data_IF_906364977016
#
_entry.id   IF_906364977016
#
_cell.length_a   1.000
_cell.length_b   1.000
_cell.length_c   1.000
_cell.angle_alpha   90.00
_cell.angle_beta   90.00
_cell.angle_gamma   90.00
#
_symmetry.space_group_name_H-M   'P 1'
#
loop_
_entity.id
_entity.type
_entity.pdbx_description
1 polymer ?
#
# COMPACT_ATOMS: atom_id res chain seq x y z
N UNK A 1 -64.21 -21.19 -14.84
CA UNK A 1 -63.34 -22.41 -14.45
C UNK A 1 -62.00 -22.58 -15.51
N UNK A 2 -61.33 -22.62 -14.52
CA UNK A 2 -59.74 -22.94 -14.75
C UNK A 2 -58.86 -23.99 -15.39
N UNK A 3 -58.47 -24.23 -16.27
CA UNK A 3 -57.34 -25.36 -15.62
C UNK A 3 -55.92 -24.81 -15.14
N UNK A 4 -55.60 -25.33 -14.29
CA UNK A 4 -54.58 -24.97 -13.41
C UNK A 4 -53.66 -26.88 -13.94
N UNK A 5 -52.17 -26.37 -14.22
CA UNK A 5 -51.39 -27.76 -14.34
C UNK A 5 -50.00 -27.74 -12.87
N UNK A 6 -50.36 -28.77 -12.53
CA UNK A 6 -49.01 -29.15 -11.17
C UNK A 6 -48.90 -30.29 -11.97
N UNK A 7 -47.44 -30.75 -11.70
CA UNK A 7 -46.93 -31.55 -12.35
C UNK A 7 -45.84 -31.85 -11.21
N UNK A 8 -46.44 -33.02 -10.75
CA UNK A 8 -44.08 -33.97 -9.74
C UNK A 8 -43.62 -33.07 -8.51
N UNK A 9 -43.94 -34.14 -7.44
CA UNK A 9 -43.03 -33.95 -6.00
C UNK A 9 -42.94 -35.45 -5.91
N UNK A 10 -41.58 -36.05 -6.11
CA UNK A 10 -41.48 -37.33 -5.44
C UNK A 10 -40.05 -37.54 -5.77
N UNK A 11 -39.60 -38.34 -4.47
CA UNK A 11 -38.56 -38.17 -4.07
C UNK A 11 -37.23 -38.81 -3.56
N UNK A 12 -35.95 -38.75 -3.06
CA UNK A 12 -34.75 -39.43 -2.64
C UNK A 12 -33.93 -39.05 -1.47
N UNK A 13 -34.37 -39.38 -0.35
CA UNK A 13 -33.61 -39.19 0.90
C UNK A 13 -32.17 -40.52 1.06
N UNK A 14 -31.21 -40.39 1.33
CA UNK A 14 -30.53 -41.90 1.36
C UNK A 14 -29.84 -41.02 2.12
N UNK A 15 -29.63 -42.57 3.49
CA UNK A 15 -28.80 -42.53 4.12
C UNK A 15 -27.09 -42.67 4.20
N UNK A 16 -26.49 -42.78 5.35
CA UNK A 16 -25.27 -43.31 5.57
C UNK A 16 -23.87 -42.23 5.90
N UNK A 17 -22.61 -42.73 6.60
CA UNK A 17 -22.62 -43.58 7.42
C UNK A 17 -21.19 -42.87 8.59
N UNK A 18 -21.25 -43.82 9.77
CA UNK A 18 -19.93 -43.35 10.25
C UNK A 18 -18.64 -43.71 10.31
N UNK A 19 -16.91 -43.69 10.99
CA UNK A 19 -16.56 -43.87 11.11
C UNK A 19 -14.98 -43.42 10.70
N UNK A 20 -14.13 -43.06 11.78
CA UNK A 20 -13.06 -43.60 12.87
C UNK A 20 -11.50 -43.76 11.96
N UNK A 21 -11.20 -43.48 12.84
CA UNK A 21 -9.04 -43.78 12.58
C UNK A 21 -8.73 -42.58 11.36
N UNK A 22 -7.26 -41.97 11.28
CA UNK A 22 -6.61 -42.46 12.21
C UNK A 22 -4.70 -42.80 11.45
N UNK A 23 -4.03 -42.01 11.48
CA UNK A 23 -3.08 -42.05 11.34
C UNK A 23 -2.10 -40.66 11.13
N UNK A 24 -1.12 -39.53 11.68
CA UNK A 24 -0.15 -39.75 11.85
C UNK A 24 1.18 -40.12 10.74
N UNK A 25 1.84 -38.74 10.81
CA UNK A 25 2.96 -39.03 10.34
C UNK A 25 4.05 -37.36 10.99
N UNK A 26 4.16 -37.58 12.10
CA UNK A 26 5.46 -36.85 12.56
C UNK A 26 6.29 -37.29 13.61
N UNK A 27 7.13 -37.92 12.70
CA UNK A 27 8.66 -38.44 13.31
C UNK A 27 9.64 -37.86 13.70
N UNK A 28 10.11 -37.33 15.18
CA UNK A 28 11.44 -37.53 15.64
C UNK A 28 12.42 -36.78 14.42
N UNK A 29 13.39 -36.30 15.52
CA UNK A 29 13.62 -36.33 17.05
C UNK A 29 14.38 -34.59 17.38
N UNK A 30 14.58 -34.84 19.02
CA UNK A 30 15.96 -34.53 18.85
C UNK A 30 17.05 -33.35 18.70
N UNK A 31 17.40 -32.64 19.71
CA UNK A 31 18.12 -32.43 20.93
C UNK A 31 18.73 -31.49 21.25
N UNK A 32 18.98 -30.48 22.32
CA UNK A 32 19.81 -29.67 22.26
C UNK A 32 21.45 -30.34 23.15
N UNK A 33 22.61 -29.43 23.31
CA UNK A 33 22.76 -28.21 23.49
C UNK A 33 23.90 -27.56 23.08
N UNK A 34 23.84 -26.24 23.77
CA UNK A 34 24.72 -25.48 23.93
C UNK A 34 25.78 -26.00 25.33
N UNK A 35 27.25 -26.65 24.59
CA UNK A 35 28.52 -26.25 25.26
C UNK A 35 29.78 -25.68 24.66
N UNK A 36 30.25 -24.70 25.46
CA UNK A 36 31.83 -24.22 25.21
C UNK A 36 32.96 -25.40 25.98
N UNK A 37 33.61 -25.23 24.99
CA UNK A 37 34.86 -25.70 25.30
C UNK A 37 35.21 -25.53 26.83
N UNK A 38 35.25 -26.25 27.71
CA UNK A 38 36.36 -26.09 28.77
C UNK A 38 37.66 -27.01 27.97
N UNK A 39 38.68 -26.43 29.07
CA UNK A 39 40.09 -26.25 29.10
C UNK A 39 40.38 -27.42 30.19
N UNK A 40 40.40 -28.65 29.78
CA UNK A 40 41.44 -29.62 30.93
C UNK A 40 42.74 -29.75 30.05
N UNK A 41 43.62 -29.66 31.33
CA UNK A 41 45.11 -29.47 31.10
C UNK A 41 45.16 -31.20 31.22
N UNK A 42 45.41 -32.40 30.60
CA UNK A 42 46.17 -33.18 31.30
C UNK A 42 47.75 -33.34 31.75
N UNK A 43 48.14 -33.02 32.42
CA UNK A 43 49.26 -32.76 33.62
C UNK A 43 50.05 -34.36 33.60
N UNK A 44 50.22 -34.79 33.33
CA UNK A 44 50.97 -36.43 32.71
C UNK A 44 51.94 -36.44 33.42
N UNK A 45 52.27 -36.92 34.83
CA UNK A 45 53.63 -37.15 35.35
C UNK A 45 54.29 -38.04 35.24
N UNK A 46 55.67 -37.66 35.18
CA UNK A 46 56.69 -38.86 34.26
C UNK A 46 57.27 -39.76 35.58
N UNK A 47 57.01 -40.62 35.33
CA UNK A 47 57.76 -41.67 36.29
C UNK A 47 58.94 -42.72 35.96
N UNK A 48 60.26 -42.32 36.29
CA UNK A 48 61.68 -42.83 36.03
C UNK A 48 61.37 -44.64 36.26
N UNK A 49 62.82 -44.91 35.62
CA UNK A 49 64.17 -44.78 35.90
C UNK A 49 65.39 -45.30 35.05
N UNK A 50 66.82 -45.29 35.04
CA UNK A 50 67.47 -46.17 36.43
C UNK A 50 69.05 -45.97 35.87
N UNK A 51 69.84 -45.85 36.88
CA UNK A 51 70.76 -45.33 36.98
C UNK A 51 72.16 -46.59 37.04
N UNK A 52 73.57 -46.19 35.99
CA UNK A 52 74.83 -46.13 36.26
C UNK A 52 75.12 -47.56 36.42
N UNK A 53 76.82 -47.77 36.10
CA UNK A 53 77.84 -47.09 36.12
C UNK A 53 78.99 -48.31 35.52
N UNK A 54 79.86 -47.87 35.27
CA UNK A 54 81.60 -48.43 35.72
C UNK A 54 82.23 -47.59 35.51
N UNK A 55 83.39 -47.24 36.58
CA UNK A 55 84.97 -46.33 35.93
C UNK A 55 85.80 -47.72 35.38
N UNK A 56 87.60 -46.98 35.51
CA UNK A 56 87.95 -46.21 36.69
C UNK A 56 88.68 -45.10 36.47
N UNK A 57 89.41 -43.81 37.00
CA UNK A 57 90.53 -43.74 37.98
C UNK A 57 91.43 -42.79 36.45
N UNK A 58 91.97 -41.57 37.26
CA UNK A 58 91.94 -40.69 38.26
C UNK A 58 92.56 -39.13 37.78
N UNK A 59 92.18 -38.62 38.04
CA UNK A 59 93.54 -37.52 38.75
C UNK A 59 92.41 -35.80 39.43
N UNK A 60 92.82 -35.94 40.32
CA UNK A 60 92.18 -34.54 40.95
C UNK A 60 92.39 -33.36 40.78
N UNK A 61 91.43 -32.19 40.50
CA UNK A 61 92.07 -30.87 40.54
C UNK A 61 91.02 -30.35 41.53
N UNK A 62 91.75 -29.12 42.21
CA UNK A 62 90.75 -28.77 43.70
C UNK A 62 90.01 -27.39 42.77
N UNK A 63 88.77 -27.07 43.64
CA UNK A 63 87.93 -26.13 43.22
C UNK A 63 88.34 -24.98 43.91
N UNK A 64 88.42 -24.21 43.08
CA UNK A 64 88.76 -22.40 43.10
C UNK A 64 87.14 -21.98 43.72
N UNK A 65 87.50 -21.04 44.85
CA UNK A 65 86.71 -20.29 45.66
C UNK A 65 85.60 -20.05 45.40
N UNK A 66 84.39 -20.13 46.18
CA UNK A 66 82.80 -19.31 45.88
C UNK A 66 82.81 -18.02 45.54
N UNK A 67 83.40 -17.67 44.45
CA UNK A 67 82.59 -15.99 43.93
C UNK A 67 81.18 -15.89 43.53
N UNK A 68 80.49 -15.19 44.09
CA UNK A 68 79.21 -14.79 43.51
C UNK A 68 79.35 -14.67 42.11
N UNK A 69 78.50 -15.48 41.41
CA UNK A 69 78.32 -14.74 39.83
C UNK A 69 77.17 -14.05 39.61
N UNK A 70 77.08 -12.60 39.63
CA UNK A 70 76.05 -11.62 39.14
C UNK A 70 76.15 -11.78 37.98
N UNK A 71 75.36 -11.95 37.30
CA UNK A 71 74.72 -12.30 35.72
C UNK A 71 73.87 -11.74 35.23
N UNK A 72 75.01 -10.36 34.97
CA UNK A 72 73.95 -9.40 34.08
C UNK A 72 73.57 -9.38 33.25
N UNK A 73 72.38 -9.61 32.88
CA UNK A 73 71.74 -9.54 31.38
C UNK A 73 71.21 -8.54 31.23
N UNK A 74 72.17 -8.09 29.69
CA UNK A 74 72.39 -7.15 29.15
C UNK A 74 70.69 -6.62 28.87
N UNK A 75 70.09 -5.58 29.51
CA UNK A 75 68.12 -4.98 28.75
C UNK A 75 68.26 -4.77 27.04
N UNK A 76 69.02 -4.57 26.77
CA UNK A 76 69.00 -4.40 24.86
C UNK A 76 68.94 -5.40 23.77
N UNK A 77 68.83 -6.66 25.26
CA UNK A 77 68.34 -7.76 23.73
C UNK A 77 67.26 -7.82 24.07
N UNK A 78 66.04 -7.06 24.05
CA UNK A 78 64.68 -7.18 23.62
C UNK A 78 64.55 -7.86 22.04
N UNK A 79 64.24 -9.22 22.09
CA UNK A 79 64.02 -9.95 20.89
C UNK A 79 62.67 -8.77 19.92
N UNK A 80 63.16 -8.33 19.26
CA UNK A 80 62.29 -7.59 18.11
C UNK A 80 61.48 -8.60 17.09
N UNK A 81 61.84 -10.39 17.10
CA UNK A 81 61.58 -11.01 16.37
C UNK A 81 60.22 -12.22 17.47
N UNK A 82 59.22 -11.95 16.93
CA UNK A 82 58.27 -13.13 17.54
C UNK A 82 58.85 -14.02 17.44
N UNK A 83 58.48 -15.29 18.41
CA UNK A 83 58.75 -16.37 18.49
C UNK A 83 58.60 -17.09 17.54
N UNK A 84 59.10 -18.06 16.78
CA UNK A 84 58.76 -18.68 15.67
C UNK A 84 57.68 -19.46 15.96
N UNK A 85 57.06 -19.73 16.55
CA UNK A 85 55.42 -19.97 17.01
C UNK A 85 54.33 -18.89 16.92
N UNK A 86 54.92 -18.10 17.11
CA UNK A 86 53.86 -16.59 17.03
C UNK A 86 54.20 -16.08 15.70
N UNK A 87 55.37 -16.29 15.39
CA UNK A 87 55.33 -15.87 13.88
C UNK A 87 54.47 -17.04 12.90
N UNK A 88 54.46 -17.97 13.22
CA UNK A 88 53.73 -19.20 12.46
C UNK A 88 52.02 -18.81 12.58
N UNK A 89 52.08 -18.48 13.82
CA UNK A 89 50.25 -18.12 14.00
C UNK A 89 49.83 -16.46 13.49
N UNK A 90 50.80 -15.95 13.12
CA UNK A 90 50.92 -14.36 13.06
C UNK A 90 50.72 -14.73 11.27
N UNK A 91 51.17 -15.34 10.81
CA UNK A 91 51.54 -15.57 9.60
C UNK A 91 49.76 -16.18 9.48
N UNK A 92 49.06 -17.35 10.37
CA UNK A 92 48.07 -18.03 9.95
C UNK A 92 46.86 -16.95 10.17
N UNK A 93 46.74 -16.09 10.83
CA UNK A 93 45.68 -15.14 11.52
C UNK A 93 46.04 -14.72 9.80
N UNK A 94 46.85 -13.56 9.63
CA UNK A 94 47.06 -13.16 8.43
C UNK A 94 46.71 -13.46 7.24
N UNK A 95 46.76 -14.78 6.76
CA UNK A 95 46.63 -15.76 5.80
C UNK A 95 45.20 -15.97 5.69
N UNK A 96 44.23 -16.17 6.56
CA UNK A 96 42.87 -16.06 7.27
C UNK A 96 42.48 -14.35 7.08
N UNK A 97 42.98 -13.67 7.46
CA UNK A 97 42.30 -12.13 7.21
C UNK A 97 42.46 -11.96 5.92
N UNK A 98 43.85 -11.95 5.28
CA UNK A 98 43.45 -11.82 4.01
C UNK A 98 42.55 -12.80 2.56
N UNK A 99 42.20 -14.29 3.20
CA UNK A 99 40.84 -14.72 2.89
C UNK A 99 39.80 -14.12 2.93
N UNK A 100 39.21 -13.53 3.86
CA UNK A 100 38.08 -12.83 4.56
C UNK A 100 37.39 -11.41 3.91
N UNK A 101 38.63 -10.94 3.27
CA UNK A 101 38.88 -9.57 2.93
C UNK A 101 38.22 -9.61 1.24
N UNK A 102 37.89 -10.33 0.66
CA UNK A 102 37.82 -10.59 -0.47
C UNK A 102 36.47 -11.76 -0.99
N UNK A 103 35.68 -11.57 0.15
CA UNK A 103 34.23 -12.51 0.59
C UNK A 103 33.52 -12.13 -0.74
N UNK A 104 32.80 -13.26 -1.61
CA UNK A 104 32.26 -13.41 -2.58
C UNK A 104 30.92 -12.91 -2.42
N UNK A 105 30.38 -12.11 -1.00
CA UNK A 105 29.58 -11.59 -0.41
C UNK A 105 29.72 -10.13 -1.79
N UNK A 106 30.68 -9.58 -1.70
CA UNK A 106 30.77 -8.15 -2.56
C UNK A 106 30.23 -8.22 -3.78
N UNK A 107 30.91 -9.59 -4.67
CA UNK A 107 30.47 -9.43 -6.37
C UNK A 107 28.80 -10.57 -5.70
N UNK A 108 28.78 -10.99 -5.22
CA UNK A 108 27.12 -11.91 -5.28
C UNK A 108 26.30 -10.27 -4.78
N UNK A 109 26.45 -9.65 -4.45
CA UNK A 109 25.41 -8.29 -3.85
C UNK A 109 25.56 -7.54 -4.77
N UNK A 110 26.78 -7.04 -5.66
CA UNK A 110 26.78 -6.32 -7.14
C UNK A 110 26.27 -6.71 -8.09
N UNK A 111 26.25 -8.47 -8.33
CA UNK A 111 25.52 -8.62 -9.16
C UNK A 111 24.20 -8.23 -9.06
N UNK A 112 23.56 -8.80 -7.82
CA UNK A 112 22.19 -8.37 -7.26
C UNK A 112 21.37 -7.25 -7.38
N UNK A 113 22.74 -6.08 -6.98
CA UNK A 113 22.36 -4.57 -7.61
C UNK A 113 22.34 -4.25 -8.93
N UNK A 114 22.94 -4.96 -9.80
CA UNK A 114 23.37 -5.21 -10.79
C UNK A 114 22.13 -5.33 -11.57
N UNK A 115 21.79 -6.56 -10.91
CA UNK A 115 20.23 -7.21 -11.89
C UNK A 115 19.05 -6.60 -11.18
N UNK A 116 18.88 -5.67 -10.37
CA UNK A 116 18.13 -5.43 -9.80
C UNK A 116 17.84 -3.61 -10.10
N UNK A 117 18.83 -3.16 -10.99
CA UNK A 117 19.00 -1.73 -11.25
C UNK A 117 18.55 -2.16 -12.89
N UNK A 118 18.96 -3.20 -13.50
CA UNK A 118 18.59 -3.31 -14.93
C UNK A 118 17.22 -3.77 -14.74
N UNK A 119 16.67 -4.71 -13.74
CA UNK A 119 15.23 -5.19 -13.89
C UNK A 119 14.54 -3.37 -13.44
N UNK A 120 14.88 -2.94 -12.74
CA UNK A 120 13.98 -1.54 -12.46
C UNK A 120 14.42 -0.42 -14.15
N UNK A 121 15.21 -0.09 -14.34
CA UNK A 121 15.01 -0.05 -15.97
C UNK A 121 13.96 -0.56 -17.32
N UNK A 122 14.31 -2.08 -17.10
CA UNK A 122 13.21 -2.55 -17.62
C UNK A 122 12.10 -2.16 -17.54
N UNK A 123 11.86 -2.21 -16.45
CA UNK A 123 10.42 -1.95 -15.97
C UNK A 123 10.24 -0.37 -16.21
N UNK A 124 11.29 0.60 -16.11
CA UNK A 124 10.98 2.19 -16.83
C UNK A 124 10.49 2.02 -18.20
N UNK A 125 11.47 1.40 -18.66
CA UNK A 125 11.41 1.47 -20.47
C UNK A 125 10.12 0.46 -20.65
N UNK A 126 9.65 -0.17 -20.07
CA UNK A 126 7.91 -0.86 -20.49
C UNK A 126 7.65 0.32 -19.94
N UNK A 127 7.03 0.79 -18.72
CA UNK A 127 6.30 2.17 -18.25
C UNK A 127 6.43 2.88 -19.43
N UNK A 128 7.20 3.29 -20.30
CA UNK A 128 7.43 4.38 -20.91
C UNK A 128 6.89 4.35 -22.04
N UNK A 129 7.00 3.18 -22.88
CA UNK A 129 6.41 2.43 -23.95
C UNK A 129 4.96 2.51 -23.90
N UNK A 130 4.43 1.97 -22.64
CA UNK A 130 2.71 2.17 -22.35
C UNK A 130 2.23 3.38 -22.33
N UNK A 131 2.86 4.44 -21.72
CA UNK A 131 2.62 5.90 -21.87
C UNK A 131 2.55 6.58 -23.12
N UNK A 132 4.10 6.17 -23.73
CA UNK A 132 3.63 6.72 -25.81
C UNK A 132 2.88 6.37 -26.36
N UNK A 133 2.63 4.73 -26.48
CA UNK A 133 0.98 4.08 -26.86
C UNK A 133 0.11 4.44 -26.68
N UNK A 134 -0.46 4.96 -25.25
CA UNK A 134 -1.82 4.74 -24.80
C UNK A 134 -1.84 6.50 -24.51
N UNK A 135 -0.87 6.85 -24.56
CA UNK A 135 -0.81 8.68 -24.06
C UNK A 135 -2.41 9.15 -23.61
N UNK A 136 -2.36 8.55 -22.07
CA UNK A 136 -3.51 9.20 -21.23
C UNK A 136 -4.36 10.86 -21.15
N UNK A 137 -4.66 10.37 -21.25
CA UNK A 137 -6.26 11.60 -20.82
C UNK A 137 -6.89 11.86 -20.11
N UNK A 138 -6.84 12.97 -19.13
CA UNK A 138 -8.08 12.73 -18.42
C UNK A 138 -9.43 13.22 -19.04
N UNK A 139 -10.18 12.26 -18.73
CA UNK A 139 -11.55 12.30 -19.07
C UNK A 139 -12.14 14.69 -18.66
N UNK A 140 -12.83 14.55 -19.80
CA UNK A 140 -13.24 16.25 -19.21
C UNK A 140 -14.65 16.08 -18.73
N UNK A 141 -15.45 16.80 -17.67
CA UNK A 141 -16.43 16.60 -17.15
C UNK A 141 -17.08 17.78 -16.98
N UNK A 142 -17.94 18.16 -17.89
CA UNK A 142 -19.06 19.34 -18.14
C UNK A 142 -20.57 19.85 -17.36
N UNK A 143 -20.81 20.43 -16.27
CA UNK A 143 -22.35 20.08 -16.16
C UNK A 143 -23.02 20.92 -16.92
N UNK A 144 -24.13 20.57 -17.35
CA UNK A 144 -24.83 21.30 -18.65
C UNK A 144 -26.21 21.63 -18.16
N UNK A 145 -26.74 21.30 -16.80
CA UNK A 145 -27.70 21.68 -16.65
C UNK A 145 -28.22 21.32 -14.91
N UNK A 146 -28.62 21.53 -13.76
CA UNK A 146 -29.57 21.40 -12.67
C UNK A 146 -30.57 21.69 -12.95
N UNK A 147 -31.62 20.46 -12.71
CA UNK A 147 -33.20 20.75 -12.56
C UNK A 147 -33.10 20.58 -11.09
N UNK A 148 -33.69 22.00 -10.13
CA UNK A 148 -34.32 21.88 -9.18
C UNK A 148 -36.02 21.61 -9.03
N UNK A 149 -36.03 20.26 -8.29
CA UNK A 149 -37.16 20.40 -7.90
C UNK A 149 -37.93 20.19 -6.41
N UNK A 150 -38.67 20.30 -5.58
CA UNK A 150 -39.21 20.33 -4.17
C UNK A 150 -39.05 21.25 -3.26
N UNK A 151 -38.54 22.28 -3.97
CA UNK A 151 -37.76 23.61 -3.22
C UNK A 151 -38.64 25.13 -3.94
N UNK A 152 -39.72 24.47 -4.45
CA UNK A 152 -40.14 26.07 -4.92
C UNK A 152 -41.35 26.96 -4.06
N UNK A 153 -41.77 26.02 -3.37
CA UNK A 153 -42.75 26.60 -1.78
C UNK A 153 -41.74 27.97 -1.19
N UNK A 154 -40.23 27.51 -1.10
CA UNK A 154 -39.33 28.61 -0.37
C UNK A 154 -39.42 29.99 -0.67
N UNK A 155 -39.55 29.96 -1.42
CA UNK A 155 -39.37 31.87 -2.80
C UNK A 155 -40.81 32.55 -2.68
N UNK A 156 -41.88 31.66 -2.59
CA UNK A 156 -43.13 31.93 -2.70
C UNK A 156 -43.94 32.26 -1.40
N UNK A 157 -43.33 31.29 -0.39
CA UNK A 157 -44.45 31.30 0.87
C UNK A 157 -43.53 31.74 1.93
N UNK A 158 -42.64 32.05 2.42
CA UNK A 158 -41.59 32.20 3.44
C UNK A 158 -42.44 33.50 4.37
N UNK A 159 -43.57 33.17 4.23
CA UNK A 159 -45.02 33.39 5.89
C UNK A 159 -45.77 33.28 5.73
N UNK A 160 -46.40 32.28 6.95
CA UNK A 160 -47.54 32.06 7.61
C UNK A 160 -47.60 30.45 7.34
N UNK A 161 -46.90 29.79 7.93
CA UNK A 161 -47.13 27.96 8.31
C UNK A 161 -46.37 27.56 9.37
N UNK A 162 -47.37 27.52 10.72
CA UNK A 162 -46.29 27.43 12.22
C UNK A 162 -46.41 25.86 12.12
N UNK A 163 -46.23 25.32 11.37
CA UNK A 163 -45.72 23.33 11.01
C UNK A 163 -44.43 23.32 10.31
N UNK A 164 -43.42 22.47 11.23
CA UNK A 164 -42.30 21.76 10.43
C UNK A 164 -43.00 21.78 9.25
N UNK A 165 -42.35 22.15 8.25
CA UNK A 165 -42.44 21.95 6.84
C UNK A 165 -41.33 20.68 6.47
N UNK A 166 -41.54 19.31 6.00
CA UNK A 166 -40.62 18.81 5.69
C UNK A 166 -40.21 18.88 3.90
N UNK A 167 -39.54 19.37 3.61
CA UNK A 167 -39.44 19.18 2.47
C UNK A 167 -38.36 18.07 1.76
N UNK A 168 -38.80 17.41 0.44
CA UNK A 168 -38.65 16.42 -0.40
C UNK A 168 -37.63 17.07 -1.52
N UNK A 169 -36.17 17.96 -1.56
CA UNK A 169 -36.40 18.47 -2.84
C UNK A 169 -35.16 17.16 -3.70
N UNK A 170 -35.40 17.31 -4.92
CA UNK A 170 -34.90 16.58 -5.98
C UNK A 170 -33.55 17.97 -6.93
N UNK A 171 -33.12 16.67 -7.16
CA UNK A 171 -31.65 17.52 -8.16
C UNK A 171 -31.63 16.31 -9.45
N UNK A 172 -31.64 16.67 -10.72
CA UNK A 172 -31.61 16.48 -11.56
C UNK A 172 -30.31 17.00 -12.59
N UNK A 173 -29.17 16.61 -12.17
CA UNK A 173 -27.93 16.96 -13.27
C UNK A 173 -27.41 16.79 -14.18
N UNK A 174 -27.39 17.10 -15.32
CA UNK A 174 -27.35 16.49 -16.16
C UNK A 174 -25.60 16.80 -16.69
N UNK A 175 -24.60 16.23 -16.90
CA UNK A 175 -23.19 15.58 -16.77
C UNK A 175 -23.06 15.05 -18.38
N UNK A 176 -22.46 15.99 -18.87
CA UNK A 176 -21.37 15.80 -20.26
C UNK A 176 -20.22 15.14 -19.84
N UNK A 177 -19.93 13.70 -19.79
CA UNK A 177 -18.79 13.31 -19.55
C UNK A 177 -18.36 12.71 -21.30
N UNK A 178 -16.80 13.59 -21.52
CA UNK A 178 -15.71 13.51 -22.88
C UNK A 178 -14.71 12.77 -22.40
N UNK A 179 -14.25 12.08 -23.04
CA UNK A 179 -13.12 10.77 -23.24
C UNK A 179 -12.31 11.00 -24.67
N UNK A 180 -11.22 11.69 -24.03
CA UNK A 180 -10.51 12.15 -25.28
C UNK A 180 -9.70 10.89 -25.63
N UNK A 181 -9.75 9.95 -24.85
CA UNK A 181 -8.76 9.01 -25.17
C UNK A 181 -8.87 7.80 -26.60
N UNK A 182 -8.34 7.75 -27.71
CA UNK A 182 -8.00 7.12 -28.34
C UNK A 182 -7.92 5.17 -28.14
N UNK A 183 -7.93 4.75 -27.16
CA UNK A 183 -7.21 3.75 -26.93
C UNK A 183 -7.95 3.31 -25.74
N UNK A 184 -8.24 3.88 -24.51
CA UNK A 184 -8.65 3.78 -23.17
C UNK A 184 -9.97 3.96 -23.10
N UNK A 185 -10.38 2.99 -22.24
CA UNK A 185 -12.00 2.97 -21.81
C UNK A 185 -11.97 3.57 -20.84
N UNK A 186 -13.32 3.87 -20.13
CA UNK A 186 -13.83 4.27 -18.63
C UNK A 186 -14.73 3.62 -18.44
N UNK A 187 -15.01 2.77 -17.40
CA UNK A 187 -15.75 2.23 -16.70
C UNK A 187 -15.87 3.10 -15.04
N UNK A 188 -17.04 3.60 -14.89
CA UNK A 188 -17.71 4.11 -14.20
C UNK A 188 -18.72 3.15 -13.12
N UNK A 189 -17.97 2.56 -12.15
CA UNK A 189 -18.75 1.68 -10.97
C UNK A 189 -20.03 2.84 -10.19
N UNK A 190 -21.40 1.99 -10.25
CA UNK A 190 -22.37 2.53 -9.97
C UNK A 190 -21.97 1.92 -8.00
N UNK A 191 -21.65 0.80 -8.02
CA UNK A 191 -21.50 0.23 -6.56
C UNK A 191 -20.31 1.42 -5.77
N UNK A 192 -20.75 1.68 -4.75
CA UNK A 192 -19.58 2.60 -3.96
C UNK A 192 -19.60 4.18 -4.55
N UNK A 193 -20.34 4.73 -5.47
CA UNK A 193 -20.46 5.75 -5.86
C UNK A 193 -21.57 6.57 -5.29
N UNK A 194 -21.13 7.96 -4.40
CA UNK A 194 -22.17 8.59 -3.48
C UNK A 194 -22.16 9.76 -4.64
N UNK A 195 -23.34 10.73 -5.08
CA UNK A 195 -23.69 11.64 -5.06
C UNK A 195 -24.18 12.78 -3.93
N UNK A 196 -23.92 14.02 -3.45
CA UNK A 196 -24.66 14.96 -2.59
C UNK A 196 -24.85 15.91 -3.00
N UNK A 197 -25.88 16.68 -2.79
CA UNK A 197 -26.27 18.27 -3.33
C UNK A 197 -26.23 18.92 -1.47
N UNK A 198 -25.71 20.27 -1.73
CA UNK A 198 -25.43 20.73 -0.29
C UNK A 198 -25.82 22.30 -0.93
N UNK A 199 -26.39 23.13 0.17
CA UNK A 199 -26.85 24.25 0.31
C UNK A 199 -25.96 24.78 1.98
N UNK A 200 -25.14 25.78 1.66
CA UNK A 200 -23.93 26.52 2.85
C UNK A 200 -23.91 25.46 3.96
N UNK A 201 -23.22 24.06 3.45
CA UNK A 201 -23.01 23.10 4.29
C UNK A 201 -24.27 21.86 4.68
N UNK A 202 -25.08 22.24 4.97
CA UNK A 202 -26.37 21.19 4.88
C UNK A 202 -26.46 20.74 3.61
N UNK A 203 -26.87 19.20 4.08
CA UNK A 203 -27.16 18.22 3.26
C UNK A 203 -28.51 18.15 2.43
N UNK A 204 -28.99 18.26 0.97
CA UNK A 204 -30.05 18.66 0.77
C UNK A 204 -30.47 17.14 -0.14
N UNK A 205 -30.25 16.78 -0.72
CA UNK A 205 -29.65 14.96 -1.27
C UNK A 205 -28.87 14.45 -1.53
N UNK A 206 -29.06 12.97 -1.23
CA UNK A 206 -27.93 11.86 -1.84
C UNK A 206 -28.75 10.91 -2.47
N UNK A 207 -28.13 10.61 -3.31
CA UNK A 207 -27.92 9.38 -4.46
C UNK A 207 -26.71 8.42 -4.86
N UNK A 208 -27.15 7.35 -5.76
CA UNK A 208 -25.61 7.17 -6.56
C UNK A 208 -25.29 7.82 -7.94
N UNK A 209 -24.53 7.34 -8.52
CA UNK A 209 -24.21 7.76 -9.78
C UNK A 209 -24.38 6.45 -10.78
N UNK A 210 -25.16 6.90 -12.09
CA UNK A 210 -25.18 5.53 -12.46
C UNK A 210 -23.97 4.93 -13.19
N UNK A 211 -24.18 3.74 -13.25
CA UNK A 211 -23.23 2.35 -13.75
C UNK A 211 -23.29 2.74 -15.02
N UNK A 212 -22.09 3.12 -15.88
CA UNK A 212 -21.94 2.72 -17.76
C UNK A 212 -20.19 2.72 -17.89
N UNK A 213 -20.06 2.34 -18.79
CA UNK A 213 -18.96 1.97 -19.86
C UNK A 213 -18.60 3.71 -20.89
N UNK A 214 -17.64 4.07 -20.76
CA UNK A 214 -17.46 4.79 -21.90
C UNK A 214 -16.28 4.20 -22.81
N UNK A 215 -16.55 4.06 -24.37
CA UNK A 215 -15.50 3.49 -24.95
C UNK A 215 -14.43 4.60 -25.36
N UNK A 216 -13.50 4.10 -26.17
CA UNK A 216 -12.15 5.28 -26.76
C UNK A 216 -13.47 6.30 -27.17
N UNK A 217 -12.50 7.77 -27.17
CA UNK A 217 -13.52 8.84 -28.16
C UNK A 217 -14.61 8.83 -28.31
N UNK A 218 -15.36 8.46 -26.95
CA UNK A 218 -16.82 8.37 -26.64
C UNK A 218 -17.12 10.02 -25.61
N UNK A 219 -18.23 10.25 -25.52
CA UNK A 219 -19.32 10.99 -25.45
C UNK A 219 -20.20 10.87 -24.79
N UNK A 220 -20.94 10.93 -23.46
CA UNK A 220 -22.23 10.53 -23.31
C UNK A 220 -22.07 11.18 -21.97
N UNK A 221 -23.91 11.69 -22.50
CA UNK A 221 -24.89 12.87 -21.76
C UNK A 221 -25.50 11.61 -20.68
N UNK A 222 -25.67 12.42 -19.21
CA UNK A 222 -25.93 11.20 -18.20
C UNK A 222 -26.89 12.56 -17.37
N UNK A 223 -27.47 11.69 -16.43
CA UNK A 223 -28.78 12.50 -15.54
C UNK A 223 -28.35 11.88 -14.67
N UNK A 224 -27.67 12.42 -13.63
CA UNK A 224 -27.65 12.11 -12.28
C UNK A 224 -28.74 12.59 -11.34
N UNK A 225 -29.31 11.76 -11.10
CA UNK A 225 -30.56 12.23 -10.00
C UNK A 225 -30.47 11.83 -8.24
N UNK A 226 -30.41 12.91 -7.83
CA UNK A 226 -30.22 12.40 -6.11
C UNK A 226 -31.98 13.22 -5.51
N UNK A 227 -32.12 12.65 -4.64
CA UNK A 227 -33.18 13.14 -3.99
C UNK A 227 -33.06 13.51 -2.17
N UNK A 228 -33.56 14.37 -1.74
CA UNK A 228 -33.46 14.42 -0.55
C UNK A 228 -35.09 13.99 0.46
N UNK A 229 -35.31 13.09 1.46
CA UNK A 229 -36.64 12.95 2.17
C UNK A 229 -36.52 13.68 3.27
N UNK A 230 -37.49 14.60 3.76
CA UNK A 230 -37.79 14.79 5.22
C UNK A 230 -37.21 16.01 5.69
N UNK A 231 -36.12 16.94 4.84
CA UNK A 231 -35.22 17.54 5.07
C UNK A 231 -36.06 19.07 5.67
N UNK A 232 -35.44 19.06 7.07
CA UNK A 232 -35.69 20.51 7.70
C UNK A 232 -34.75 21.62 7.40
N UNK A 233 -35.37 22.16 6.99
CA UNK A 233 -35.19 23.83 7.07
C UNK A 233 -34.90 24.47 8.04
N UNK A 234 -33.81 25.27 9.09
CA UNK A 234 -33.85 26.45 9.91
C UNK A 234 -34.30 27.38 9.06
N UNK A 235 -35.31 28.62 9.96
CA UNK A 235 -35.62 29.79 9.36
C UNK A 235 -34.56 30.70 8.58
N UNK A 236 -33.60 30.64 9.46
CA UNK A 236 -32.46 31.55 8.76
C UNK A 236 -31.98 31.06 7.41
N UNK A 237 -32.03 29.56 7.26
CA UNK A 237 -31.20 28.82 5.84
C UNK A 237 -32.46 29.01 4.68
N UNK A 238 -33.49 29.18 5.23
CA UNK A 238 -34.84 29.62 4.08
C UNK A 238 -34.57 30.79 3.88
N UNK A 239 -34.65 31.68 4.88
CA UNK A 239 -34.38 33.32 4.58
C UNK A 239 -33.38 33.42 3.44
N UNK A 240 -32.09 32.74 3.69
CA UNK A 240 -31.11 33.15 2.76
C UNK A 240 -31.22 32.45 1.40
N UNK A 241 -32.04 31.42 1.15
CA UNK A 241 -32.03 30.68 -0.04
C UNK A 241 -33.47 31.45 -0.75
N UNK A 242 -34.33 31.81 -0.31
CA UNK A 242 -35.17 32.99 -0.63
C UNK A 242 -34.44 33.98 -1.17
N UNK A 243 -33.74 34.84 -0.61
CA UNK A 243 -32.66 35.63 -0.72
C UNK A 243 -32.03 35.70 -2.06
N UNK A 244 -31.29 34.18 -1.93
CA UNK A 244 -30.88 34.17 -3.52
C UNK A 244 -31.53 33.74 -4.29
N UNK A 245 -33.02 33.24 -4.04
CA UNK A 245 -33.90 33.09 -5.17
C UNK A 245 -33.98 33.98 -5.60
N UNK A 246 -34.80 35.40 -5.23
CA UNK A 246 -34.72 36.24 -5.25
C UNK A 246 -33.37 37.46 -6.10
N UNK A 247 -32.13 37.21 -5.67
CA UNK A 247 -30.97 37.67 -6.68
C UNK A 247 -30.69 36.38 -7.74
N UNK A 248 -31.79 36.07 -8.38
CA UNK A 248 -31.08 35.01 -9.24
C UNK A 248 -30.10 34.04 -9.14
N UNK A 249 -29.32 34.12 -8.08
CA UNK A 249 -28.33 32.92 -8.01
C UNK A 249 -28.40 32.53 -6.88
N UNK A 250 -28.45 31.29 -6.85
CA UNK A 250 -28.44 29.99 -5.50
C UNK A 250 -27.63 29.43 -5.67
N UNK A 251 -26.57 29.25 -5.11
CA UNK A 251 -25.33 28.26 -4.61
C UNK A 251 -25.71 27.03 -4.58
N UNK A 252 -25.35 25.40 -4.98
CA UNK A 252 -25.19 24.43 -4.33
C UNK A 252 -23.78 24.06 -4.69
N UNK A 253 -24.00 23.12 -3.67
CA UNK A 253 -22.08 22.49 -3.46
C UNK A 253 -22.43 20.98 -3.83
N UNK A 254 -22.00 20.79 -5.44
CA UNK A 254 -22.40 19.44 -5.51
C UNK A 254 -21.04 18.40 -5.82
N UNK A 255 -21.85 17.27 -4.59
CA UNK A 255 -19.99 16.60 -4.22
C UNK A 255 -20.23 14.89 -4.72
N UNK A 256 -19.34 14.53 -5.79
CA UNK A 256 -19.03 13.77 -6.67
C UNK A 256 -18.00 12.76 -6.45
N UNK A 257 -18.35 11.40 -5.93
CA UNK A 257 -17.36 10.75 -5.68
C UNK A 257 -17.39 9.16 -6.66
N UNK A 258 -16.76 8.72 -7.65
CA UNK A 258 -17.23 7.43 -8.20
C UNK A 258 -16.18 6.87 -8.44
N UNK A 259 -15.94 5.67 -8.05
CA UNK A 259 -14.80 4.63 -8.47
C UNK A 259 -15.03 4.66 -9.98
N UNK A 260 -14.19 4.50 -10.68
CA UNK A 260 -13.27 4.87 -12.36
C UNK A 260 -12.23 3.28 -12.19
N UNK A 261 -12.37 2.66 -13.48
CA UNK A 261 -11.62 1.70 -13.94
C UNK A 261 -11.13 1.93 -15.08
N UNK A 262 -10.25 2.25 -15.71
CA UNK A 262 -9.68 2.21 -17.04
C UNK A 262 -9.26 1.15 -17.90
N UNK A 263 -10.00 0.92 -18.45
CA UNK A 263 -9.80 -0.35 -19.68
C UNK A 263 -8.46 0.13 -20.59
N UNK A 264 -7.48 -0.98 -20.71
CA UNK A 264 -6.66 -0.77 -21.77
C UNK A 264 -6.89 -1.95 -22.87
N UNK A 265 -7.62 -2.52 -23.90
CA UNK A 265 -7.69 -3.22 -24.58
C UNK A 265 -8.72 -4.09 -23.89
N UNK A 266 -7.98 -4.76 -23.34
CA UNK A 266 -9.10 -6.39 -22.81
C UNK A 266 -8.37 -6.38 -21.21
N UNK A 267 -6.89 -5.54 -20.79
CA UNK A 267 -7.23 -5.55 -19.53
C UNK A 267 -7.96 -4.36 -18.53
N UNK A 268 -8.37 -4.42 -17.53
CA UNK A 268 -8.89 -3.64 -16.28
C UNK A 268 -8.09 -3.02 -15.56
N UNK A 269 -7.97 -2.10 -14.84
CA UNK A 269 -7.01 -1.41 -14.14
C UNK A 269 -8.02 -1.89 -12.69
N UNK A 270 -7.16 -1.25 -12.04
CA UNK A 270 -8.17 -1.17 -10.33
C UNK A 270 -8.52 -0.26 -10.11
N UNK A 271 -10.12 -0.71 -9.93
CA UNK A 271 -11.13 1.08 -9.15
C UNK A 271 -9.96 2.11 -8.39
N UNK A 272 -9.66 3.11 -9.24
CA UNK A 272 -9.82 4.38 -8.34
C UNK A 272 -11.11 5.34 -8.08
N UNK A 273 -11.18 6.10 -6.96
CA UNK A 273 -12.35 7.36 -6.35
C UNK A 273 -11.70 8.06 -7.19
N UNK A 274 -12.35 8.94 -7.96
CA UNK A 274 -12.86 10.34 -8.51
C UNK A 274 -13.60 10.96 -7.72
N UNK A 275 -12.74 12.10 -7.11
CA UNK A 275 -13.85 12.94 -6.31
C UNK A 275 -14.00 14.53 -7.03
N UNK A 276 -15.33 14.98 -7.57
CA UNK A 276 -15.68 16.08 -8.11
C UNK A 276 -16.21 16.80 -6.94
N UNK A 277 -15.99 18.41 -6.61
CA UNK A 277 -16.65 19.23 -5.96
C UNK A 277 -16.76 20.29 -6.98
N UNK A 278 -18.78 20.43 -7.47
CA UNK A 278 -18.88 21.65 -8.04
C UNK A 278 -19.21 22.74 -7.11
N UNK A 279 -19.33 23.58 -7.13
CA UNK A 279 -20.25 25.11 -6.66
C UNK A 279 -20.62 25.57 -8.15
N UNK A 280 -22.09 25.41 -7.92
CA UNK A 280 -22.81 25.82 -9.20
C UNK A 280 -24.02 26.74 -8.43
N UNK A 281 -24.60 27.63 -9.06
CA UNK A 281 -25.34 28.81 -9.25
C UNK A 281 -26.23 28.52 -10.28
N UNK A 282 -27.94 28.26 -9.51
CA UNK A 282 -28.45 28.66 -10.64
C UNK A 282 -29.73 29.76 -10.57
N UNK A 283 -30.38 30.32 -11.41
CA UNK A 283 -31.08 31.47 -11.45
C UNK A 283 -32.32 30.96 -11.10
N UNK A 284 -32.67 29.77 -10.56
CA UNK A 284 -34.64 29.76 -10.02
C UNK A 284 -34.35 28.23 -9.53
N UNK A 285 -35.22 28.16 -8.57
CA UNK A 285 -35.74 26.41 -7.98
C UNK A 285 -36.67 26.18 -8.36
N UNK A 286 -36.20 25.83 -9.96
CA UNK A 286 -37.71 24.92 -11.09
C UNK A 286 -37.16 24.23 -11.85
N UNK A 287 -37.46 22.83 -12.23
CA UNK A 287 -36.88 22.45 -12.91
C UNK A 287 -35.98 22.97 -14.55
N UNK A 288 -36.93 23.99 -14.95
CA UNK A 288 -36.00 24.86 -16.29
C UNK A 288 -35.07 25.89 -15.78
N UNK A 289 -34.57 25.29 -14.27
CA UNK A 289 -33.62 26.37 -14.05
C UNK A 289 -32.17 26.34 -15.26
N UNK A 290 -31.54 27.38 -15.10
CA UNK A 290 -30.52 27.72 -15.86
C UNK A 290 -29.20 27.62 -15.08
N UNK A 291 -28.20 27.31 -15.26
CA UNK A 291 -26.77 27.24 -14.25
C UNK A 291 -26.02 29.02 -15.35
N UNK A 292 -26.01 29.70 -13.73
CA UNK A 292 -25.80 31.24 -13.90
C UNK A 292 -23.93 30.73 -13.26
N UNK A 293 -23.31 30.22 -12.95
CA UNK A 293 -21.93 30.19 -12.84
C UNK A 293 -21.68 28.28 -12.39
N UNK A 294 -20.50 27.97 -12.74
CA UNK A 294 -20.01 27.09 -12.54
C UNK A 294 -18.35 26.54 -11.77
N UNK A 295 -18.10 26.47 -11.08
CA UNK A 295 -16.78 25.92 -10.52
C UNK A 295 -16.42 24.62 -9.90
N UNK A 296 -15.94 23.70 -10.93
CA UNK A 296 -15.69 22.61 -10.58
C UNK A 296 -14.02 21.75 -10.27
N UNK A 297 -13.62 21.31 -9.11
CA UNK A 297 -12.25 21.04 -9.21
C UNK A 297 -12.87 19.53 -8.92
N UNK A 298 -11.94 18.75 -9.70
CA UNK A 298 -11.68 17.55 -9.93
C UNK A 298 -10.54 16.98 -8.83
N UNK A 299 -10.51 15.98 -7.57
CA UNK A 299 -9.74 15.51 -7.25
C UNK A 299 -9.34 13.76 -7.08
N UNK A 300 -8.13 13.79 -8.22
CA UNK A 300 -7.93 12.20 -8.30
C UNK A 300 -6.82 11.90 -6.98
N UNK A 301 -7.27 10.66 -6.09
CA UNK A 301 -5.64 10.10 -5.26
C UNK A 301 -5.22 9.19 -6.28
N UNK A 302 -4.73 9.32 -7.45
CA UNK A 302 -3.51 8.51 -7.95
C UNK A 302 -2.24 9.20 -8.07
N UNK A 303 -1.47 8.01 -7.40
CA UNK A 303 -0.05 7.83 -7.46
C UNK A 303 0.91 8.81 -8.72
N UNK A 304 0.40 8.94 -9.70
CA UNK A 304 0.94 8.77 -11.27
C UNK A 304 0.10 10.21 -12.27
N UNK A 305 -0.38 10.64 -11.73
CA UNK A 305 -1.33 11.79 -12.66
C UNK A 305 -0.85 13.53 -12.08
N UNK A 306 0.11 14.18 -12.46
CA UNK A 306 0.47 15.31 -12.04
C UNK A 306 -0.77 16.42 -12.79
N UNK A 307 -1.31 16.85 -12.06
CA UNK A 307 -2.04 18.46 -12.73
C UNK A 307 -1.63 19.31 -13.31
#
# INVERSE_FOLDING_TARGET
MVPHGHGRVHPAAATSSSDFSGEMNQSTASSDPSSSPLYSFHFEKSVPPTSQPLLPEAQRYQPPPAGTYVVQMPKDKVFRVPPLENARLFEHYTRRAKRRGRCSCVRVCSWLLLTLVALAVALAVFAAVIYVVFKPRQPTYTLQSLAVSGLGGIVGNASSSSAPVAFAPEFDATVRADNPNGKIGVHYEGDGSHVAVSYSGVRLADGAWPAFYQGPRNVTVLVATVKGSGIRFSDRLLEEIAAAGRLRSVPFDVDITVPVRLQLGEVRTWAVPVRVRCTVAVDRLAADAKVVSKSCGVKVRFLFWKD
#
